data_IF_138345197952
#
_entry.id   IF_138345197952
#
_cell.length_a   1.000
_cell.length_b   1.000
_cell.length_c   1.000
_cell.angle_alpha   90.00
_cell.angle_beta   90.00
_cell.angle_gamma   90.00
#
_symmetry.space_group_name_H-M   'P 1'
#
loop_
_entity.id
_entity.type
_entity.pdbx_description
1 polymer ?
#
# COMPACT_ATOMS: atom_id res chain seq x y z
N UNK A 1 -10.77 -6.12 -17.77
CA UNK A 1 -9.17 -5.81 -17.38
C UNK A 1 -9.78 -4.43 -16.63
N UNK A 2 -9.00 -3.52 -15.38
CA UNK A 2 -9.13 -2.66 -15.11
C UNK A 2 -8.16 -2.17 -15.75
N UNK A 3 -8.52 -0.69 -15.95
CA UNK A 3 -7.49 0.05 -16.73
C UNK A 3 -7.23 1.82 -15.71
N UNK A 4 -6.33 2.27 -16.45
CA UNK A 4 -6.17 3.86 -15.71
C UNK A 4 -7.43 4.66 -16.72
N UNK A 5 -8.25 4.22 -17.82
CA UNK A 5 -8.90 4.86 -19.08
C UNK A 5 -10.28 4.15 -18.14
N UNK A 6 -10.45 3.34 -17.33
CA UNK A 6 -11.73 2.61 -16.85
C UNK A 6 -11.97 3.61 -15.10
N UNK A 7 -11.21 4.46 -14.69
CA UNK A 7 -10.61 5.21 -13.54
C UNK A 7 -11.52 6.60 -13.67
N UNK A 8 -10.83 7.13 -14.94
CA UNK A 8 -11.30 8.09 -15.49
C UNK A 8 -12.44 8.83 -16.15
N UNK A 9 -13.22 7.46 -16.79
CA UNK A 9 -14.22 7.37 -17.63
C UNK A 9 -15.53 7.09 -16.27
N UNK A 10 -14.96 6.43 -15.12
CA UNK A 10 -16.36 5.73 -14.37
C UNK A 10 -15.82 6.05 -12.94
N UNK A 11 -15.00 7.34 -12.92
CA UNK A 11 -14.69 7.50 -11.42
C UNK A 11 -13.66 6.49 -10.44
N UNK A 12 -13.39 6.76 -9.01
CA UNK A 12 -13.15 5.69 -8.47
C UNK A 12 -13.12 6.35 -6.88
N UNK A 13 -14.74 7.23 -6.29
CA UNK A 13 -14.16 7.50 -5.08
C UNK A 13 -14.20 6.57 -3.48
N UNK A 14 -13.75 5.59 -4.24
CA UNK A 14 -13.61 4.47 -3.44
C UNK A 14 -12.49 4.46 -2.76
N UNK A 15 -11.59 4.35 -4.36
CA UNK A 15 -10.22 4.23 -4.59
C UNK A 15 -9.53 2.48 -4.29
N UNK A 16 -10.98 1.83 -4.87
CA UNK A 16 -10.66 0.63 -4.95
C UNK A 16 -10.27 0.00 -6.44
N UNK A 17 -10.50 0.73 -7.65
CA UNK A 17 -10.00 0.82 -8.65
C UNK A 17 -8.33 1.04 -8.98
N UNK A 18 -7.99 2.20 -8.30
CA UNK A 18 -6.97 2.39 -7.84
C UNK A 18 -5.56 1.09 -7.62
N UNK A 19 -6.03 0.76 -6.29
CA UNK A 19 -5.69 -0.85 -5.74
C UNK A 19 -5.74 -1.84 -6.68
N UNK A 20 -6.13 -2.19 -7.42
CA UNK A 20 -6.52 -2.91 -8.56
C UNK A 20 -5.58 -2.95 -9.27
N UNK A 21 -5.19 -1.50 -9.73
CA UNK A 21 -4.46 -1.53 -11.04
C UNK A 21 -3.28 -1.12 -10.48
N UNK A 22 -2.86 -0.68 -9.05
CA UNK A 22 -1.71 -1.18 -8.11
C UNK A 22 -1.26 -3.14 -8.14
N UNK A 23 -2.42 -3.61 -8.04
CA UNK A 23 -2.03 -4.96 -7.86
C UNK A 23 -1.51 -5.73 -9.50
N UNK A 24 -2.01 -5.22 -10.31
CA UNK A 24 -1.96 -5.56 -11.79
C UNK A 24 -0.26 -5.17 -12.02
N UNK A 25 0.23 -4.09 -11.61
CA UNK A 25 1.39 -3.29 -12.11
C UNK A 25 2.37 -4.45 -11.09
N UNK A 26 2.24 -4.10 -9.81
CA UNK A 26 3.34 -4.92 -8.92
C UNK A 26 3.40 -6.80 -9.56
N UNK A 27 2.25 -6.77 -9.50
CA UNK A 27 2.04 -8.55 -9.99
C UNK A 27 2.79 -8.49 -11.27
N UNK A 28 2.65 -7.58 -12.44
CA UNK A 28 3.29 -7.76 -13.43
C UNK A 28 5.14 -8.12 -14.03
N UNK A 29 5.24 -7.27 -12.69
CA UNK A 29 6.95 -7.69 -12.36
C UNK A 29 7.08 -8.55 -11.43
N UNK A 30 6.46 -9.64 -11.00
CA UNK A 30 6.58 -10.88 -10.58
C UNK A 30 6.54 -10.78 -9.43
N UNK A 31 5.53 -9.76 -8.34
CA UNK A 31 5.57 -9.85 -7.17
C UNK A 31 3.74 -10.25 -6.94
N UNK A 32 3.91 -11.47 -5.93
CA UNK A 32 2.91 -12.01 -5.13
C UNK A 32 2.00 -10.71 -4.24
N UNK A 33 0.95 -10.55 -4.40
CA UNK A 33 0.45 -9.46 -3.50
C UNK A 33 -0.21 -10.62 -2.33
N UNK A 34 -0.22 -10.26 -0.73
CA UNK A 34 -0.60 -10.76 -0.03
C UNK A 34 -1.80 -9.99 0.58
N UNK A 35 -2.86 -10.82 1.43
CA UNK A 35 -4.13 -10.19 2.41
C UNK A 35 -3.53 -9.22 3.42
N UNK A 36 -3.54 -8.07 3.67
CA UNK A 36 -3.11 -7.05 4.53
C UNK A 36 -4.06 -6.10 5.54
N UNK A 37 -5.32 -6.21 5.23
CA UNK A 37 -5.77 -5.49 5.45
C UNK A 37 -6.41 -6.11 6.83
N UNK A 38 -6.30 -5.35 8.22
CA UNK A 38 -6.84 -5.59 9.47
C UNK A 38 -8.19 -5.02 9.84
N UNK A 39 -8.51 -6.39 10.27
CA UNK A 39 -10.39 -6.46 10.21
C UNK A 39 -11.02 -5.35 8.49
N UNK A 40 -11.89 -4.63 8.83
CA UNK A 40 -12.56 -4.19 7.79
C UNK A 40 -12.03 -2.66 6.50
N UNK A 41 -10.98 -1.95 7.31
CA UNK A 41 -10.97 -0.90 6.44
C UNK A 41 -9.10 -0.04 7.55
N UNK A 42 -8.20 -1.29 7.83
CA UNK A 42 -7.27 -0.69 8.50
C UNK A 42 -6.35 -1.27 7.94
N UNK A 43 -4.81 -1.37 7.93
CA UNK A 43 -3.68 -1.43 7.95
C UNK A 43 -3.64 -1.21 6.19
N UNK A 44 -2.40 -2.51 5.75
CA UNK A 44 -1.71 -1.53 3.93
C UNK A 44 -3.13 -2.15 2.60
N UNK A 45 -3.10 -0.79 2.10
CA UNK A 45 -3.78 -0.89 0.64
C UNK A 45 -3.48 -2.19 0.07
N UNK A 46 -1.59 -2.02 -0.04
CA UNK A 46 -1.21 -3.86 -0.94
C UNK A 46 -0.11 -3.94 -0.08
N UNK A 47 0.57 -4.88 -0.15
CA UNK A 47 1.88 -5.83 0.64
C UNK A 47 2.16 -6.93 -0.79
N UNK A 48 3.31 -6.28 -1.61
CA UNK A 48 3.58 -7.30 -2.23
C UNK A 48 5.02 -7.91 -2.33
N UNK A 49 5.28 -8.91 -2.16
CA UNK A 49 6.54 -9.92 -1.99
C UNK A 49 7.16 -10.35 -2.98
N UNK A 50 8.32 -10.25 -3.45
CA UNK A 50 9.11 -10.97 -5.10
C UNK A 50 9.80 -12.29 -4.29
N UNK A 51 9.61 -13.22 -4.63
CA UNK A 51 9.52 -14.72 -4.68
C UNK A 51 8.77 -15.03 -3.54
N UNK A 52 8.63 -15.47 -2.56
CA UNK A 52 8.42 -15.99 -1.24
C UNK A 52 7.68 -15.31 -0.16
N UNK A 53 6.59 -15.86 0.70
CA UNK A 53 6.81 -15.48 2.19
C UNK A 53 8.28 -15.60 3.05
N UNK A 54 8.22 -17.22 2.80
CA UNK A 54 9.49 -17.58 3.66
C UNK A 54 11.23 -16.79 3.29
N UNK A 55 10.49 -16.31 2.19
CA UNK A 55 12.27 -15.77 1.62
C UNK A 55 12.05 -14.58 0.56
N UNK A 56 11.52 -13.37 1.52
CA UNK A 56 11.27 -12.73 0.70
C UNK A 56 12.54 -12.03 -0.07
N UNK A 57 12.63 -11.37 -1.51
CA UNK A 57 13.88 -10.61 -2.04
C UNK A 57 13.68 -8.58 -2.05
N UNK A 58 12.46 -8.95 -2.10
CA UNK A 58 11.88 -7.31 -2.16
C UNK A 58 10.41 -7.49 -1.70
N UNK A 59 9.96 -6.46 -1.12
CA UNK A 59 8.78 -6.09 -0.48
C UNK A 59 8.08 -4.68 -0.90
N UNK A 60 7.05 -4.63 -1.12
CA UNK A 60 6.07 -3.28 -1.20
C UNK A 60 5.35 -3.50 -0.77
N UNK A 61 5.23 -2.17 0.36
CA UNK A 61 3.97 -1.67 1.19
C UNK A 61 3.76 -0.26 0.26
N UNK A 62 2.18 -0.52 -0.19
CA UNK A 62 1.60 0.25 -1.11
C UNK A 62 0.83 1.03 -0.25
N UNK A 63 0.06 1.99 -0.60
CA UNK A 63 -1.25 3.01 -0.29
C UNK A 63 -1.64 3.39 -1.57
N UNK A 64 -3.36 3.29 -1.79
CA UNK A 64 -3.44 4.23 -2.98
C UNK A 64 -4.10 4.91 -2.65
N UNK A 65 -3.87 6.43 -3.29
CA UNK A 65 -4.14 7.77 -3.20
C UNK A 65 -5.13 8.16 -3.95
N UNK A 66 -5.93 9.00 -4.51
CA UNK A 66 -6.86 9.99 -5.02
C UNK A 66 -5.57 11.01 -5.07
N UNK A 67 -5.36 11.84 -6.76
CA UNK A 67 -4.47 12.86 -6.84
C UNK A 67 -5.82 13.80 -6.57
N UNK A 68 -5.43 14.96 -5.92
CA UNK A 68 -7.35 16.11 -5.49
C UNK A 68 -6.91 16.99 -7.05
N UNK A 69 -7.63 17.99 -6.58
CA UNK A 69 -8.01 18.55 -7.92
C UNK A 69 -7.08 20.03 -8.04
N UNK A 70 -5.93 19.94 -6.27
CA UNK A 70 -4.75 20.94 -6.39
C UNK A 70 -3.00 20.05 -7.20
N UNK A 71 -3.63 18.59 -7.77
CA UNK A 71 -2.03 18.37 -7.68
C UNK A 71 -1.99 17.03 -7.17
N UNK A 72 -2.01 17.25 -5.33
CA UNK A 72 -1.06 16.66 -4.50
C UNK A 72 -2.50 15.58 -3.80
N UNK A 73 -1.19 14.48 -3.71
CA UNK A 73 -1.67 12.95 -2.99
C UNK A 73 -1.34 13.38 -1.55
N UNK A 74 -2.13 13.11 -0.77
CA UNK A 74 -2.32 13.37 0.78
C UNK A 74 -2.22 12.09 1.26
N UNK A 75 -1.39 11.23 2.36
CA UNK A 75 -1.12 10.30 3.44
C UNK A 75 -2.16 10.90 4.62
N UNK A 76 -2.70 10.28 5.48
CA UNK A 76 -3.34 10.56 6.56
C UNK A 76 -2.28 10.96 7.66
N UNK A 77 -2.60 12.42 8.43
CA UNK A 77 -1.67 13.10 9.22
C UNK A 77 -1.58 12.20 10.54
N UNK A 78 -0.52 12.28 11.26
CA UNK A 78 -0.21 11.17 12.84
C UNK A 78 -2.24 12.26 13.05
N UNK A 79 -2.34 11.82 14.23
CA UNK A 79 -3.44 11.48 15.15
C UNK A 79 -3.08 11.36 16.86
N UNK A 80 -2.80 12.45 17.40
CA UNK A 80 -2.52 12.66 18.73
C UNK A 80 -3.27 12.42 19.51
N UNK A 81 -4.87 12.24 19.69
CA UNK A 81 -5.45 11.81 20.62
C UNK A 81 -5.56 10.17 20.79
N UNK A 82 -4.79 9.61 19.68
CA UNK A 82 -4.80 7.92 19.74
C UNK A 82 -3.47 7.70 19.09
N UNK A 83 -2.52 8.57 19.71
CA UNK A 83 -1.01 8.59 19.25
C UNK A 83 -0.61 8.28 17.85
N UNK A 84 -1.41 7.74 17.01
CA UNK A 84 -1.21 6.84 15.97
C UNK A 84 -0.33 7.94 15.11
N UNK A 85 1.02 7.33 14.42
CA UNK A 85 1.60 8.50 13.69
C UNK A 85 1.45 8.67 12.26
N UNK A 86 1.91 9.18 11.38
CA UNK A 86 1.53 9.67 10.36
C UNK A 86 1.61 8.41 9.34
N UNK A 87 0.40 8.34 8.12
CA UNK A 87 -0.04 6.80 7.52
C UNK A 87 1.61 7.14 6.65
N UNK A 88 2.02 5.75 6.31
CA UNK A 88 3.38 5.26 5.78
C UNK A 88 4.32 5.78 6.41
N UNK A 89 4.19 6.22 7.50
CA UNK A 89 5.73 6.72 8.80
C UNK A 89 6.42 5.60 8.61
N UNK A 90 7.66 5.21 9.19
CA UNK A 90 8.19 4.31 9.78
C UNK A 90 7.64 3.78 10.79
N UNK A 91 7.46 4.56 12.09
CA UNK A 91 6.41 3.95 13.09
C UNK A 91 4.93 3.70 12.94
N UNK A 92 4.47 4.24 11.94
CA UNK A 92 3.48 3.91 11.56
C UNK A 92 2.73 2.48 10.77
N UNK A 93 4.04 2.15 9.78
CA UNK A 93 3.83 0.82 9.35
C UNK A 93 4.21 -0.11 10.68
N UNK A 94 5.36 -0.12 11.29
CA UNK A 94 6.29 -0.59 12.65
C UNK A 94 4.77 -0.86 13.51
N UNK A 95 3.83 -0.64 13.99
CA UNK A 95 2.35 -0.01 14.64
C UNK A 95 1.18 -1.26 13.56
N UNK A 96 1.59 -1.46 12.12
CA UNK A 96 0.37 -1.84 11.44
C UNK A 96 1.08 -3.15 11.31
N UNK A 97 2.61 -3.46 11.54
CA UNK A 97 3.41 -5.13 11.13
C UNK A 97 2.84 -5.54 12.90
N UNK A 98 3.42 -4.51 13.52
CA UNK A 98 2.71 -5.43 15.23
C UNK A 98 1.22 -6.46 15.48
N UNK A 99 0.60 -5.24 14.98
CA UNK A 99 -1.54 -5.44 14.80
C UNK A 99 -1.29 -6.31 13.79
N UNK A 100 -0.27 -7.06 12.80
CA UNK A 100 -0.41 -7.64 11.87
C UNK A 100 -0.17 -9.19 12.38
N UNK A 101 0.78 -9.46 13.44
CA UNK A 101 1.88 -10.29 14.29
C UNK A 101 0.15 -10.95 15.37
N UNK A 102 -0.69 -9.96 15.43
CA UNK A 102 -1.44 -10.16 16.24
C UNK A 102 -2.64 -10.17 16.38
N UNK A 103 -2.93 -10.46 14.70
CA UNK A 103 -4.16 -10.56 13.89
C UNK A 103 -4.20 -12.23 13.21
N UNK A 104 -5.33 -13.36 14.18
CA UNK A 104 -5.12 -14.52 13.19
C UNK A 104 -5.56 -13.92 11.85
N UNK A 105 -4.61 -15.02 10.62
CA UNK A 105 -4.71 -15.00 9.41
C UNK A 105 -3.72 -13.75 8.46
N UNK A 106 -2.85 -13.44 9.10
CA UNK A 106 -1.93 -12.14 9.10
C UNK A 106 -0.84 -12.32 10.02
N UNK A 107 -0.67 -12.89 10.72
CA UNK A 107 0.06 -13.43 11.56
C UNK A 107 1.75 -13.87 10.79
N UNK A 108 1.55 -15.10 9.71
CA UNK A 108 2.91 -15.00 8.94
C UNK A 108 3.43 -13.90 8.64
N UNK A 109 2.58 -13.13 7.58
CA UNK A 109 2.72 -11.88 6.86
C UNK A 109 3.46 -10.98 8.55
N UNK A 110 3.04 -10.80 9.12
CA UNK A 110 3.40 -9.69 10.01
C UNK A 110 5.01 -10.22 10.57
N UNK A 111 4.88 -11.02 11.13
CA UNK A 111 6.25 -11.70 11.33
C UNK A 111 7.07 -11.80 9.86
N UNK A 112 7.10 -11.65 8.97
CA UNK A 112 7.78 -11.60 7.77
C UNK A 112 8.37 -10.27 7.20
N UNK A 113 7.29 -9.43 7.26
CA UNK A 113 7.79 -8.17 7.04
C UNK A 113 8.37 -7.80 8.41
N UNK A 114 7.86 -8.16 9.70
CA UNK A 114 9.13 -7.14 10.59
C UNK A 114 10.39 -7.87 10.74
N UNK A 115 11.06 -9.43 10.33
CA UNK A 115 11.76 -9.79 9.86
C UNK A 115 12.57 -9.08 8.86
N UNK A 116 12.32 -8.31 7.87
CA UNK A 116 12.83 -8.09 6.60
C UNK A 116 12.24 -6.75 6.27
N UNK A 117 12.26 -5.43 7.68
CA UNK A 117 12.51 -4.29 6.99
C UNK A 117 13.09 -4.01 6.33
N UNK A 118 14.94 -4.41 6.29
CA UNK A 118 15.30 -3.72 5.20
C UNK A 118 15.32 -3.83 3.46
N UNK A 119 14.10 -4.94 3.52
CA UNK A 119 13.76 -5.29 1.75
C UNK A 119 12.39 -4.40 1.50
N UNK A 120 11.81 -3.20 2.75
CA UNK A 120 10.53 -3.03 2.65
C UNK A 120 10.91 -1.71 2.30
N UNK A 121 10.47 -1.62 0.70
CA UNK A 121 9.94 -0.35 -0.04
C UNK A 121 8.97 0.32 0.20
N UNK A 122 8.49 1.94 0.59
CA UNK A 122 7.07 2.50 0.22
C UNK A 122 6.70 2.74 -0.59
N UNK A 123 5.48 2.61 -1.05
CA UNK A 123 4.80 3.44 -1.86
C UNK A 123 3.70 3.97 -2.03
N UNK A 124 3.50 5.20 -2.87
CA UNK A 124 1.78 5.58 -2.98
C UNK A 124 1.73 5.31 -4.33
N UNK A 125 0.42 4.50 -4.63
CA UNK A 125 0.33 4.83 -6.32
C UNK A 125 -1.12 5.57 -6.46
N UNK A 126 -1.70 6.09 -7.73
CA UNK A 126 -2.33 7.33 -7.66
C UNK A 126 -2.59 7.20 -9.36
N UNK A 127 -3.89 7.89 -9.77
CA UNK A 127 -3.99 7.69 -10.94
C UNK A 127 -3.78 9.31 -11.21
N UNK A 128 -3.24 10.08 -12.34
CA UNK A 128 -3.52 11.16 -12.59
C UNK A 128 -4.65 11.64 -13.87
N UNK A 129 -5.63 11.88 -13.34
CA UNK A 129 -6.73 11.73 -14.73
C UNK A 129 -7.02 12.75 -15.55
N UNK A 130 -6.08 13.52 -15.00
CA UNK A 130 -5.76 14.55 -16.20
C UNK A 130 -4.59 13.99 -17.60
N UNK A 131 -3.79 13.15 -17.33
CA UNK A 131 -3.10 13.14 -18.28
C UNK A 131 -3.65 11.47 -18.65
N UNK A 132 -4.21 10.94 -17.59
CA UNK A 132 -4.09 9.53 -17.82
C UNK A 132 -3.18 8.25 -16.86
N UNK A 133 -2.15 8.96 -16.77
CA UNK A 133 -0.65 8.22 -16.36
C UNK A 133 -1.07 7.55 -15.14
N UNK A 134 -0.14 6.66 -14.83
CA UNK A 134 -0.11 5.99 -13.50
C UNK A 134 0.86 6.35 -12.61
N UNK A 135 0.99 7.38 -11.64
CA UNK A 135 1.84 7.61 -11.00
C UNK A 135 2.49 7.07 -9.25
N UNK A 136 3.76 6.36 -9.29
CA UNK A 136 3.81 5.21 -8.32
C UNK A 136 4.84 6.21 -7.64
N UNK A 137 4.56 6.83 -6.65
CA UNK A 137 6.03 7.69 -5.63
C UNK A 137 6.42 6.76 -4.83
N UNK A 138 8.01 6.52 -4.71
CA UNK A 138 8.43 5.81 -3.60
C UNK A 138 8.53 6.92 -2.60
N UNK A 139 8.43 6.52 -1.40
CA UNK A 139 8.63 7.50 -0.47
C UNK A 139 10.06 7.25 0.01
N UNK A 140 10.60 7.96 0.89
CA UNK A 140 11.88 7.87 1.91
C UNK A 140 12.02 6.37 2.50
N UNK A 141 13.36 5.86 2.47
CA UNK A 141 13.37 4.54 2.41
C UNK A 141 12.85 4.26 4.00
N UNK A 142 12.54 3.01 4.76
CA UNK A 142 11.91 3.27 5.88
C UNK A 142 13.40 2.57 6.60
#
# INVERSE_FOLDING_TARGET
MISNSDIIANSDALGTKTEQLADILFQKEGYVKYESKIGSNNGFDGVYIKRSLSSPTDIIINEAKQIKSTGNIKLNPGNISTTLPAQMSDAWITNMIIKMTDTPGLTSLGNTLQQNVSKITKTVTAVDKTTGEIVVLKLNSY
#
